data_IF_577196164901
#
_entry.id   IF_577196164901
#
_cell.length_a   1.000
_cell.length_b   1.000
_cell.length_c   1.000
_cell.angle_alpha   90.00
_cell.angle_beta   90.00
_cell.angle_gamma   90.00
#
_symmetry.space_group_name_H-M   'P 1'
#
loop_
_entity.id
_entity.type
_entity.pdbx_description
1 polymer ?
#
# COMPACT_ATOMS: atom_id res chain seq x y z
N UNK A 1 -42.70 -19.21 -3.85
CA UNK A 1 -41.91 -20.10 -4.48
C UNK A 1 -41.63 -21.16 -2.91
N UNK A 2 -42.43 -22.06 -2.86
CA UNK A 2 -42.42 -22.88 -1.75
C UNK A 2 -40.75 -23.14 -1.57
N UNK A 3 -40.36 -23.08 -0.14
CA UNK A 3 -39.19 -23.68 0.06
C UNK A 3 -39.12 -25.25 0.49
N UNK A 4 -38.96 -26.31 -0.53
CA UNK A 4 -38.81 -27.80 -0.10
C UNK A 4 -37.86 -28.20 1.00
N UNK A 5 -38.23 -29.29 1.58
CA UNK A 5 -36.89 -29.93 2.41
C UNK A 5 -35.38 -29.72 1.97
N UNK A 6 -34.72 -28.72 3.05
CA UNK A 6 -33.12 -28.82 2.62
C UNK A 6 -32.15 -29.83 2.45
N UNK A 7 -32.25 -30.31 1.26
CA UNK A 7 -31.79 -31.79 1.38
C UNK A 7 -30.15 -32.21 2.40
N UNK A 8 -30.13 -32.95 3.31
CA UNK A 8 -28.96 -33.13 4.23
C UNK A 8 -28.07 -33.67 3.27
N UNK A 9 -27.07 -32.78 3.27
CA UNK A 9 -25.85 -33.35 2.28
C UNK A 9 -24.91 -34.41 3.18
N UNK A 10 -24.23 -35.51 2.58
CA UNK A 10 -23.25 -36.13 3.07
C UNK A 10 -21.95 -35.29 3.32
N UNK A 11 -21.32 -36.09 4.51
CA UNK A 11 -19.60 -35.56 4.20
C UNK A 11 -19.05 -35.63 3.07
N UNK A 12 -19.37 -36.88 2.60
CA UNK A 12 -18.80 -36.98 1.06
C UNK A 12 -18.77 -36.16 0.02
N UNK A 13 -20.32 -36.00 -0.18
CA UNK A 13 -20.93 -34.94 -1.20
C UNK A 13 -20.63 -33.60 -0.58
N UNK A 14 -20.67 -33.19 0.30
CA UNK A 14 -20.08 -31.51 0.72
C UNK A 14 -18.81 -31.78 0.78
N UNK A 15 -17.78 -32.35 0.73
CA UNK A 15 -16.10 -32.65 0.56
C UNK A 15 -16.08 -32.64 -0.91
N UNK A 16 -16.80 -33.27 -1.86
CA UNK A 16 -16.68 -33.41 -3.05
C UNK A 16 -16.79 -31.77 -3.74
N UNK A 17 -18.02 -31.61 -3.20
CA UNK A 17 -18.60 -29.83 -3.70
C UNK A 17 -17.63 -29.15 -3.55
N UNK A 18 -17.15 -29.23 -2.19
CA UNK A 18 -16.01 -27.68 -1.69
C UNK A 18 -14.77 -27.93 -2.48
N UNK A 19 -14.26 -29.09 -3.04
CA UNK A 19 -12.86 -29.34 -3.19
C UNK A 19 -13.03 -28.91 -5.00
N UNK A 20 -14.35 -29.02 -4.93
CA UNK A 20 -14.58 -28.81 -6.61
C UNK A 20 -14.91 -27.12 -7.09
N UNK A 21 -15.65 -26.64 -5.71
CA UNK A 21 -15.60 -25.08 -5.93
C UNK A 21 -14.56 -24.66 -5.74
N UNK A 22 -13.56 -25.03 -5.22
CA UNK A 22 -12.11 -23.89 -4.74
C UNK A 22 -11.22 -24.26 -5.91
N UNK A 23 -11.51 -25.77 -6.39
CA UNK A 23 -10.53 -25.69 -8.13
C UNK A 23 -11.20 -24.71 -9.27
N UNK A 24 -12.44 -24.56 -8.92
CA UNK A 24 -13.42 -23.63 -10.12
C UNK A 24 -12.55 -21.75 -9.48
N UNK A 25 -13.24 -21.73 -8.78
CA UNK A 25 -12.43 -20.36 -8.05
C UNK A 25 -11.24 -20.22 -8.53
N UNK A 26 -10.12 -20.97 -7.58
CA UNK A 26 -8.72 -20.92 -8.21
C UNK A 26 -8.59 -20.86 -9.61
N UNK A 27 -9.29 -21.78 -10.89
CA UNK A 27 -8.89 -21.13 -11.81
C UNK A 27 -9.62 -20.28 -12.50
N UNK A 28 -10.36 -18.99 -11.80
CA UNK A 28 -10.52 -17.63 -12.22
C UNK A 28 -11.78 -17.38 -12.38
N UNK A 29 -12.66 -18.81 -12.34
CA UNK A 29 -13.91 -19.10 -13.13
C UNK A 29 -15.23 -18.96 -11.06
N UNK A 30 -14.71 -18.06 -11.01
CA UNK A 30 -15.43 -17.41 -10.23
C UNK A 30 -17.10 -17.61 -9.59
N UNK A 31 -17.79 -17.28 -11.02
CA UNK A 31 -19.12 -17.76 -11.71
C UNK A 31 -19.78 -18.91 -11.63
N UNK A 32 -18.57 -19.72 -11.57
CA UNK A 32 -19.53 -21.33 -11.88
C UNK A 32 -18.94 -21.83 -10.41
N UNK A 33 -18.20 -21.47 -9.76
CA UNK A 33 -17.73 -21.43 -8.27
C UNK A 33 -19.16 -21.07 -7.51
N UNK A 34 -19.60 -19.33 -7.48
CA UNK A 34 -20.86 -19.19 -7.17
C UNK A 34 -21.79 -20.51 -7.45
N UNK A 35 -22.25 -20.83 -8.20
CA UNK A 35 -23.63 -21.59 -8.85
C UNK A 35 -23.51 -22.94 -7.96
N UNK A 36 -22.34 -23.05 -7.80
CA UNK A 36 -21.99 -24.37 -7.38
C UNK A 36 -22.31 -24.80 -5.49
N UNK A 37 -21.76 -23.26 -5.21
CA UNK A 37 -22.19 -23.30 -3.68
C UNK A 37 -23.82 -23.51 -3.10
N UNK A 38 -24.84 -22.96 -4.02
CA UNK A 38 -25.64 -22.98 -4.04
C UNK A 38 -26.65 -24.04 -2.95
N UNK A 39 -26.44 -25.07 -3.09
CA UNK A 39 -26.38 -26.25 -2.02
C UNK A 39 -26.13 -26.08 -0.67
N UNK A 40 -24.46 -25.31 -0.30
CA UNK A 40 -24.43 -25.66 0.43
C UNK A 40 -25.06 -24.26 1.69
N UNK A 41 -25.55 -23.26 0.82
CA UNK A 41 -26.32 -22.27 1.51
C UNK A 41 -27.46 -22.25 2.08
N UNK A 42 -28.54 -23.30 1.28
CA UNK A 42 -29.88 -23.67 1.60
C UNK A 42 -29.10 -24.44 2.96
N UNK A 43 -28.30 -25.15 2.86
CA UNK A 43 -27.97 -26.28 4.15
C UNK A 43 -27.24 -25.42 5.29
N UNK A 44 -26.88 -24.80 5.36
CA UNK A 44 -25.80 -24.05 6.15
C UNK A 44 -26.60 -23.72 7.95
N UNK A 45 -27.44 -23.18 7.07
CA UNK A 45 -28.28 -23.12 8.50
C UNK A 45 -28.82 -24.15 9.49
N UNK A 46 -29.00 -25.61 8.84
CA UNK A 46 -29.35 -26.42 9.49
C UNK A 46 -28.08 -27.69 10.08
N UNK A 47 -26.90 -27.41 9.05
CA UNK A 47 -25.83 -28.05 8.80
C UNK A 47 -24.37 -27.62 9.22
N UNK A 48 -23.87 -27.43 10.42
CA UNK A 48 -22.36 -26.92 10.28
C UNK A 48 -21.51 -26.94 9.44
N UNK A 49 -21.51 -28.89 8.91
CA UNK A 49 -20.33 -28.80 8.34
C UNK A 49 -20.35 -28.01 6.55
N UNK A 50 -21.48 -27.70 6.45
CA UNK A 50 -21.97 -26.79 5.07
C UNK A 50 -21.67 -25.51 5.28
N UNK A 51 -21.93 -25.02 6.78
CA UNK A 51 -21.53 -23.53 7.14
C UNK A 51 -19.58 -23.51 6.98
N UNK A 52 -19.03 -24.80 7.88
CA UNK A 52 -17.71 -24.95 8.03
C UNK A 52 -17.00 -25.18 6.43
N UNK A 53 -17.40 -25.60 5.21
CA UNK A 53 -17.39 -25.50 4.16
C UNK A 53 -17.46 -24.56 3.24
N UNK A 54 -18.47 -23.65 3.43
CA UNK A 54 -18.49 -22.23 3.25
C UNK A 54 -17.43 -20.88 3.40
N UNK A 55 -17.28 -21.11 5.25
CA UNK A 55 -16.07 -20.42 5.18
C UNK A 55 -14.33 -21.10 4.69
N UNK A 56 -14.53 -22.24 4.54
CA UNK A 56 -13.33 -22.22 4.15
C UNK A 56 -13.13 -22.46 2.30
N UNK A 57 -14.06 -22.15 1.40
CA UNK A 57 -14.32 -21.57 0.22
C UNK A 57 -13.91 -20.20 0.29
N UNK A 58 -14.23 -19.68 1.23
CA UNK A 58 -14.23 -18.02 1.02
C UNK A 58 -12.34 -17.72 1.61
N UNK A 59 -12.05 -18.48 2.42
CA UNK A 59 -10.41 -18.21 2.89
C UNK A 59 -10.38 -18.76 1.83
N UNK A 60 -10.33 -19.75 0.73
CA UNK A 60 -9.79 -20.52 -0.43
C UNK A 60 -9.95 -19.08 -1.28
N UNK A 61 -10.37 -17.59 -1.43
CA UNK A 61 -10.77 -16.63 -1.97
C UNK A 61 -11.12 -17.33 -3.44
N UNK A 62 -12.23 -18.30 -3.49
CA UNK A 62 -13.25 -18.81 -4.51
C UNK A 62 -13.88 -18.29 -5.30
N UNK A 63 -14.70 -17.43 -4.79
CA UNK A 63 -15.38 -16.62 -4.78
C UNK A 63 -15.23 -14.94 -5.05
N UNK A 64 -15.93 -14.13 -5.55
CA UNK A 64 -15.87 -12.55 -5.53
C UNK A 64 -16.12 -12.11 -4.08
N UNK A 65 -15.64 -10.61 -4.07
CA UNK A 65 -15.26 -10.50 -2.90
C UNK A 65 -16.90 -10.71 -2.02
N UNK A 66 -17.70 -9.33 -3.36
CA UNK A 66 -19.07 -9.09 -2.58
C UNK A 66 -20.15 -10.49 -2.02
N UNK A 67 -20.10 -11.43 -3.17
CA UNK A 67 -20.64 -12.99 -2.78
C UNK A 67 -19.75 -13.52 -1.77
N UNK A 68 -18.77 -13.29 -1.34
CA UNK A 68 -17.95 -14.26 -0.16
C UNK A 68 -18.25 -13.00 1.00
N UNK A 69 -18.69 -11.46 0.92
CA UNK A 69 -19.43 -10.72 2.44
C UNK A 69 -20.40 -11.34 2.74
N UNK A 70 -21.24 -11.66 1.08
CA UNK A 70 -22.51 -11.92 1.50
C UNK A 70 -22.92 -12.98 1.91
N UNK A 71 -22.21 -14.34 1.56
CA UNK A 71 -21.86 -15.72 2.37
C UNK A 71 -21.25 -15.60 3.95
N UNK A 72 -20.69 -14.72 4.29
CA UNK A 72 -20.02 -14.29 5.61
C UNK A 72 -21.40 -14.01 6.50
N UNK A 73 -22.18 -12.70 6.17
CA UNK A 73 -23.10 -12.60 6.22
C UNK A 73 -24.37 -13.46 7.29
N UNK A 74 -24.80 -14.19 6.06
CA UNK A 74 -25.88 -15.33 6.28
C UNK A 74 -25.22 -16.58 7.28
N UNK A 75 -23.88 -16.57 7.11
CA UNK A 75 -23.54 -17.68 8.09
C UNK A 75 -23.56 -16.98 9.51
N UNK A 76 -23.02 -15.57 10.09
CA UNK A 76 -23.25 -15.06 11.12
C UNK A 76 -24.18 -14.77 11.85
N UNK A 77 -25.65 -14.74 10.47
CA UNK A 77 -26.90 -14.71 11.10
C UNK A 77 -27.77 -15.96 11.48
N UNK A 78 -27.14 -17.22 11.04
CA UNK A 78 -27.45 -18.48 11.27
C UNK A 78 -27.27 -18.46 12.19
N UNK A 79 -25.78 -18.79 12.94
CA UNK A 79 -25.08 -19.42 13.87
C UNK A 79 -24.44 -18.09 14.98
N UNK A 80 -25.24 -17.79 15.48
CA UNK A 80 -24.93 -16.45 16.68
C UNK A 80 -24.62 -16.68 17.92
N UNK A 81 -24.62 -18.09 18.55
CA UNK A 81 -24.05 -18.74 19.58
C UNK A 81 -23.03 -19.79 18.99
N UNK A 82 -22.54 -20.61 18.07
CA UNK A 82 -22.07 -21.32 17.48
C UNK A 82 -20.31 -20.55 18.03
N UNK A 83 -18.93 -20.80 18.88
CA UNK A 83 -17.79 -20.25 18.64
C UNK A 83 -17.37 -20.67 17.58
N UNK A 84 -16.71 -21.96 17.27
CA UNK A 84 -16.41 -22.52 15.99
C UNK A 84 -16.42 -22.03 14.60
N UNK A 85 -17.73 -21.56 14.26
CA UNK A 85 -18.22 -21.23 13.34
C UNK A 85 -17.93 -19.62 13.54
N UNK A 86 -17.99 -18.89 14.33
CA UNK A 86 -18.12 -17.50 14.72
C UNK A 86 -16.51 -17.32 14.59
N UNK A 87 -15.79 -17.58 15.26
CA UNK A 87 -14.27 -17.50 15.44
C UNK A 87 -13.50 -17.72 13.90
N UNK A 88 -14.11 -19.16 13.08
CA UNK A 88 -13.37 -19.08 11.50
C UNK A 88 -14.12 -18.08 10.94
N UNK A 89 -15.25 -17.47 10.56
CA UNK A 89 -15.53 -16.64 9.98
C UNK A 89 -14.76 -15.07 10.28
N UNK A 90 -14.57 -15.03 11.59
CA UNK A 90 -13.67 -13.75 12.03
C UNK A 90 -12.36 -13.71 11.16
N UNK A 91 -11.66 -15.47 11.25
CA UNK A 91 -10.68 -15.29 10.40
C UNK A 91 -10.57 -14.99 8.94
N UNK A 92 -11.65 -15.50 8.28
CA UNK A 92 -12.19 -15.55 6.95
C UNK A 92 -12.44 -13.83 6.54
N UNK A 93 -12.84 -12.51 7.37
CA UNK A 93 -13.11 -11.83 7.06
C UNK A 93 -11.56 -11.25 6.19
N UNK A 94 -10.36 -11.74 6.49
CA UNK A 94 -9.36 -11.09 5.67
C UNK A 94 -9.43 -11.54 4.20
N UNK A 95 -9.78 -12.32 4.12
CA UNK A 95 -10.16 -13.33 2.40
C UNK A 95 -11.21 -12.33 1.81
N UNK A 96 -11.74 -11.26 2.46
CA UNK A 96 -13.11 -11.01 2.12
C UNK A 96 -12.71 -9.54 1.35
N UNK A 97 -11.70 -8.66 2.25
CA UNK A 97 -10.61 -7.78 2.24
C UNK A 97 -10.11 -7.29 0.69
N UNK A 98 -9.51 -6.40 0.34
CA UNK A 98 -8.82 -6.38 -0.54
C UNK A 98 -7.14 -6.34 -0.21
N UNK A 99 -6.21 -6.85 -0.85
CA UNK A 99 -4.49 -6.79 -0.14
C UNK A 99 -4.43 -5.56 -0.88
N UNK A 100 -4.58 -5.11 -1.94
CA UNK A 100 -4.50 -3.81 -2.48
C UNK A 100 -4.87 -2.70 -1.96
N UNK A 101 -5.91 -3.23 -0.86
CA UNK A 101 -6.33 -1.91 0.43
C UNK A 101 -5.37 -2.04 1.34
N UNK A 102 -4.29 -2.67 1.48
CA UNK A 102 -3.25 -2.11 2.61
C UNK A 102 -3.60 -0.60 3.09
N UNK A 103 -3.42 0.22 1.78
CA UNK A 103 -3.91 1.45 2.17
C UNK A 103 -5.53 2.38 2.16
N UNK A 104 -6.57 0.95 2.07
CA UNK A 104 -8.00 1.83 1.87
C UNK A 104 -8.72 2.17 3.46
N UNK A 105 -9.76 2.55 3.12
CA UNK A 105 -10.39 3.14 4.63
C UNK A 105 -11.06 1.89 5.27
N UNK A 106 -11.62 1.92 6.27
CA UNK A 106 -12.35 0.96 6.86
C UNK A 106 -13.39 0.37 5.97
N UNK A 107 -13.84 -1.00 6.56
CA UNK A 107 -14.74 -1.31 5.35
C UNK A 107 -16.31 -0.71 5.90
N UNK A 108 -16.96 -0.71 4.80
CA UNK A 108 -18.30 0.18 5.41
C UNK A 108 -19.38 -1.45 5.65
N UNK A 109 -19.39 -2.66 5.42
CA UNK A 109 -19.90 -3.35 5.40
C UNK A 109 -20.01 -4.35 6.84
N UNK A 110 -21.67 -4.63 7.35
CA UNK A 110 -22.00 -4.23 8.95
C UNK A 110 -21.02 -5.43 9.63
N UNK A 111 -21.01 -6.45 8.59
CA UNK A 111 -20.47 -7.72 8.90
C UNK A 111 -19.21 -7.93 10.08
N UNK A 112 -18.28 -6.93 9.60
CA UNK A 112 -16.78 -6.63 10.01
C UNK A 112 -17.29 -6.08 11.56
N UNK A 113 -17.88 -4.95 11.46
CA UNK A 113 -18.44 -4.31 12.87
C UNK A 113 -18.94 -5.11 13.85
N UNK A 114 -19.88 -5.83 13.21
CA UNK A 114 -20.60 -6.98 13.86
C UNK A 114 -20.13 -8.18 14.59
N UNK A 115 -19.18 -8.36 13.49
CA UNK A 115 -18.82 -9.69 13.66
C UNK A 115 -16.93 -9.19 15.24
N UNK A 116 -16.45 -8.48 15.25
CA UNK A 116 -15.72 -7.77 15.90
C UNK A 116 -16.41 -7.18 17.38
N UNK A 117 -17.88 -7.02 17.19
CA UNK A 117 -18.26 -6.48 19.00
C UNK A 117 -18.96 -8.39 19.29
N UNK A 118 -19.00 -9.19 18.26
CA UNK A 118 -19.49 -10.50 18.56
C UNK A 118 -18.50 -11.00 19.31
N UNK A 119 -16.90 -11.05 18.77
CA UNK A 119 -16.17 -12.18 19.05
C UNK A 119 -15.47 -11.46 20.32
N UNK A 120 -15.31 -10.03 20.60
CA UNK A 120 -14.45 -9.52 22.00
C UNK A 120 -15.72 -9.61 23.01
N UNK A 121 -16.98 -9.89 23.04
CA UNK A 121 -17.61 -10.03 24.09
C UNK A 121 -17.77 -11.88 24.07
N UNK A 122 -17.31 -12.68 23.11
CA UNK A 122 -17.11 -13.84 23.40
C UNK A 122 -15.84 -14.41 23.62
N UNK A 123 -14.58 -13.64 23.69
CA UNK A 123 -13.50 -13.38 24.29
C UNK A 123 -12.91 -13.00 25.78
N UNK A 124 -14.33 -12.13 26.19
CA UNK A 124 -14.63 -11.90 27.51
C UNK A 124 -15.08 -12.53 28.47
N UNK A 125 -16.44 -13.45 27.86
CA UNK A 125 -17.03 -14.44 28.40
C UNK A 125 -16.39 -15.89 28.50
N UNK A 126 -15.19 -16.06 27.68
CA UNK A 126 -14.66 -17.48 27.34
C UNK A 126 -12.89 -17.17 27.97
N UNK A 127 -12.66 -16.28 29.38
CA UNK A 127 -11.45 -15.66 29.00
C UNK A 127 -10.76 -16.80 30.31
N UNK A 128 -9.83 -17.33 29.52
CA UNK A 128 -9.08 -18.53 30.07
C UNK A 128 -9.95 -19.90 30.15
N UNK A 129 -10.54 -20.15 29.38
CA UNK A 129 -10.85 -21.23 29.21
C UNK A 129 -10.49 -21.88 28.03
N UNK A 130 -11.16 -23.15 27.38
CA UNK A 130 -10.28 -23.76 25.90
C UNK A 130 -10.54 -22.88 25.20
N UNK A 131 -11.91 -22.37 24.89
CA UNK A 131 -11.94 -21.85 23.80
C UNK A 131 -11.11 -20.19 23.55
N UNK A 132 -10.63 -19.65 24.50
CA UNK A 132 -10.37 -18.37 24.17
C UNK A 132 -9.31 -18.02 23.15
N UNK A 133 -8.25 -19.55 23.01
CA UNK A 133 -7.57 -19.03 22.21
C UNK A 133 -8.31 -18.73 20.83
N UNK A 134 -8.94 -19.51 20.37
CA UNK A 134 -9.69 -19.58 19.03
C UNK A 134 -10.35 -18.44 18.88
N UNK A 135 -10.91 -17.80 19.91
CA UNK A 135 -12.00 -16.54 19.75
C UNK A 135 -11.00 -15.82 19.51
N UNK A 136 -9.51 -15.94 20.45
CA UNK A 136 -9.26 -14.38 20.14
C UNK A 136 -8.28 -14.37 18.94
N UNK A 137 -8.05 -15.24 17.86
CA UNK A 137 -7.58 -15.34 16.99
C UNK A 137 -8.19 -15.08 15.86
N UNK A 138 -9.74 -15.32 15.72
CA UNK A 138 -11.26 -14.60 14.99
C UNK A 138 -10.90 -13.09 15.16
N UNK A 139 -10.61 -12.83 16.59
CA UNK A 139 -11.28 -11.61 16.71
C UNK A 139 -9.86 -10.45 16.86
N UNK A 140 -8.70 -11.09 16.82
CA UNK A 140 -7.45 -10.08 15.99
C UNK A 140 -8.01 -9.93 14.78
N UNK A 141 -7.67 -10.83 14.14
CA UNK A 141 -8.44 -10.87 12.31
C UNK A 141 -8.77 -9.79 12.01
N UNK A 142 -10.33 -9.98 12.86
CA UNK A 142 -11.27 -9.23 12.47
C UNK A 142 -11.35 -7.41 12.67
N UNK A 143 -10.50 -7.52 14.20
CA UNK A 143 -10.37 -6.08 14.41
C UNK A 143 -9.16 -5.84 13.36
N UNK A 144 -8.36 -6.25 13.04
CA UNK A 144 -7.42 -5.89 11.86
C UNK A 144 -7.94 -5.39 10.65
N UNK A 145 -9.21 -6.28 10.19
CA UNK A 145 -9.51 -5.86 9.25
C UNK A 145 -10.09 -4.44 8.99
N UNK A 146 -10.40 -4.04 10.31
CA UNK A 146 -11.30 -2.42 10.73
C UNK A 146 -10.00 -1.30 10.75
N UNK A 147 -9.22 -1.92 9.75
CA UNK A 147 -7.64 -0.80 9.63
C UNK A 147 -7.81 -0.05 11.31
N UNK A 148 -7.96 1.57 11.63
CA UNK A 148 -7.46 1.65 12.83
C UNK A 148 -8.53 1.72 13.57
N UNK A 149 -9.98 1.40 13.16
CA UNK A 149 -10.52 1.45 13.96
C UNK A 149 -10.67 0.46 15.31
N UNK A 150 -10.30 -0.13 14.99
CA UNK A 150 -10.08 -1.41 16.15
C UNK A 150 -8.66 -1.46 16.69
N UNK A 151 -7.41 -1.20 16.64
CA UNK A 151 -6.48 -0.93 16.74
C UNK A 151 -6.51 -1.40 18.48
N UNK A 152 -6.64 -1.05 19.19
CA UNK A 152 -6.77 -1.57 20.81
C UNK A 152 -6.95 -3.11 20.74
N UNK A 153 -8.21 -3.50 20.60
CA UNK A 153 -8.96 -5.22 20.28
C UNK A 153 -7.83 -5.75 19.53
N UNK A 154 -7.16 -5.17 18.50
CA UNK A 154 -6.30 -5.94 17.72
C UNK A 154 -4.87 -5.99 18.71
N UNK A 155 -4.67 -5.22 18.78
CA UNK A 155 -3.12 -5.34 19.82
C UNK A 155 -3.60 -6.79 20.92
N UNK A 156 -4.15 -5.85 22.12
CA UNK A 156 -4.86 -6.69 23.17
C UNK A 156 -4.73 -8.10 22.63
N UNK A 157 -5.85 -8.15 21.87
CA UNK A 157 -5.74 -9.99 21.78
C UNK A 157 -5.04 -10.58 20.88
N UNK A 158 -4.00 -10.13 20.09
CA UNK A 158 -2.21 -10.38 19.63
C UNK A 158 -1.66 -10.50 20.96
N UNK A 159 -2.12 -10.03 21.86
CA UNK A 159 -0.90 -9.59 22.93
C UNK A 159 -1.27 -10.92 23.96
N UNK A 160 -2.55 -11.11 24.52
CA UNK A 160 -2.86 -11.94 24.65
C UNK A 160 -2.93 -13.69 24.27
N UNK A 161 -2.92 -13.40 22.84
CA UNK A 161 -2.39 -15.00 21.80
C UNK A 161 -0.72 -15.25 22.53
N UNK A 162 -0.01 -14.25 22.40
CA UNK A 162 1.61 -14.39 22.96
C UNK A 162 1.73 -14.79 23.97
N UNK A 163 0.55 -14.74 25.14
CA UNK A 163 0.62 -15.41 26.90
C UNK A 163 0.60 -16.72 26.71
N UNK A 164 -0.63 -16.46 25.85
CA UNK A 164 -1.49 -18.42 25.66
C UNK A 164 -0.70 -19.22 25.46
N UNK A 165 0.10 -18.76 24.56
CA UNK A 165 1.15 -19.58 23.85
C UNK A 165 2.42 -18.52 23.53
N UNK A 166 3.35 -18.90 24.25
CA UNK A 166 5.04 -18.24 23.86
C UNK A 166 5.46 -18.43 22.84
N UNK A 167 5.14 -20.21 22.58
CA UNK A 167 6.42 -20.75 22.14
C UNK A 167 5.75 -21.10 20.47
N UNK A 168 4.33 -20.21 20.17
CA UNK A 168 3.95 -20.26 18.73
C UNK A 168 4.60 -18.99 18.19
N UNK A 169 5.56 -19.06 17.27
CA UNK A 169 5.97 -18.27 16.97
C UNK A 169 4.93 -17.48 15.66
N UNK A 170 4.18 -18.18 15.23
CA UNK A 170 2.86 -17.32 14.09
C UNK A 170 2.19 -16.16 15.36
N UNK A 171 2.31 -16.16 16.43
CA UNK A 171 1.66 -15.09 17.18
C UNK A 171 2.05 -13.90 17.36
N UNK A 172 3.82 -14.41 17.46
CA UNK A 172 5.18 -13.18 17.63
C UNK A 172 5.09 -12.87 15.90
N UNK A 173 4.70 -13.08 14.91
CA UNK A 173 5.26 -13.22 13.83
C UNK A 173 3.83 -12.05 13.36
N UNK A 174 2.20 -12.22 13.73
CA UNK A 174 1.41 -11.31 13.41
C UNK A 174 1.03 -10.16 14.47
N UNK A 175 1.90 -10.24 15.90
CA UNK A 175 1.94 -8.85 16.80
C UNK A 175 2.74 -7.99 15.38
N UNK A 176 3.75 -8.30 15.31
CA UNK A 176 4.95 -7.38 14.33
C UNK A 176 4.56 -6.91 13.07
N UNK A 177 3.31 -7.82 12.59
CA UNK A 177 2.72 -7.24 11.15
C UNK A 177 1.99 -6.28 11.56
N UNK A 178 1.35 -6.27 12.89
CA UNK A 178 0.35 -5.44 13.24
C UNK A 178 1.25 -3.90 13.51
N UNK A 179 2.42 -3.85 14.22
CA UNK A 179 3.13 -3.03 14.19
C UNK A 179 3.87 -2.48 13.14
N UNK A 180 4.19 -3.11 12.49
CA UNK A 180 4.68 -2.60 11.10
C UNK A 180 3.72 -1.39 10.21
N UNK A 181 2.30 -1.87 10.54
CA UNK A 181 1.09 -1.54 9.69
C UNK A 181 0.81 0.22 10.17
N UNK A 182 1.02 0.27 11.37
CA UNK A 182 1.13 1.50 12.46
C UNK A 182 2.88 1.96 12.80
N UNK A 183 3.55 1.82 11.70
CA UNK A 183 4.78 2.45 12.14
C UNK A 183 5.25 2.26 13.81
N UNK A 184 4.66 1.34 14.22
CA UNK A 184 5.65 0.95 15.66
C UNK A 184 6.41 0.31 15.27
N UNK A 185 7.57 0.62 14.55
CA UNK A 185 8.71 -0.18 14.06
C UNK A 185 9.65 -1.08 14.95
N UNK A 186 10.11 -0.07 16.39
CA UNK A 186 10.80 -0.78 17.26
C UNK A 186 9.80 -1.65 17.92
N UNK A 187 8.97 -1.66 17.77
CA UNK A 187 7.91 -3.27 18.91
C UNK A 187 7.81 -3.86 17.70
N UNK A 188 7.64 -3.36 16.73
CA UNK A 188 7.35 -4.61 15.03
C UNK A 188 9.09 -5.38 15.36
N UNK A 189 10.75 -4.57 15.64
CA UNK A 189 11.62 -5.52 15.32
C UNK A 189 11.99 -6.40 16.61
N UNK A 190 11.16 -6.18 18.15
CA UNK A 190 11.30 -6.78 19.03
C UNK A 190 10.21 -8.04 18.68
N UNK A 191 9.29 -8.09 18.20
CA UNK A 191 8.27 -9.12 17.76
C UNK A 191 8.79 -10.12 16.76
N UNK A 192 8.80 -9.42 15.42
CA UNK A 192 9.53 -10.01 14.52
C UNK A 192 10.85 -10.93 14.85
N UNK A 193 11.70 -10.21 15.91
CA UNK A 193 13.24 -11.22 16.49
C UNK A 193 12.34 -12.10 17.51
N UNK A 194 11.60 -11.93 17.96
CA UNK A 194 10.89 -13.22 18.83
C UNK A 194 10.25 -14.09 17.63
N UNK A 195 9.60 -13.95 16.68
CA UNK A 195 9.18 -14.89 16.05
C UNK A 195 10.29 -15.69 15.44
N UNK A 196 11.24 -14.94 14.94
CA UNK A 196 12.34 -15.92 14.62
C UNK A 196 13.23 -16.67 15.11
N UNK A 197 13.28 -16.28 16.12
CA UNK A 197 13.80 -16.96 17.44
C UNK A 197 13.38 -18.54 17.72
N UNK A 198 11.59 -18.42 17.68
CA UNK A 198 11.30 -19.38 17.79
C UNK A 198 10.78 -20.88 16.37
N UNK A 199 11.05 -19.78 15.32
CA UNK A 199 11.49 -20.77 14.15
C UNK A 199 12.40 -21.75 14.17
N UNK A 200 12.31 -23.08 13.75
CA UNK A 200 13.78 -23.80 13.66
C UNK A 200 14.62 -23.71 12.11
N UNK A 201 13.76 -23.32 11.07
CA UNK A 201 14.47 -22.64 9.98
C UNK A 201 14.08 -21.14 9.77
N UNK A 202 15.21 -20.62 9.46
CA UNK A 202 14.87 -19.22 8.97
C UNK A 202 13.73 -19.33 8.00
N UNK A 203 12.52 -18.05 7.99
CA UNK A 203 12.02 -17.92 6.94
C UNK A 203 11.59 -16.82 6.72
N UNK A 204 11.55 -16.68 5.51
CA UNK A 204 12.06 -15.54 4.32
C UNK A 204 10.44 -13.86 4.98
N UNK A 205 9.64 -14.90 5.03
CA UNK A 205 8.26 -13.65 5.39
C UNK A 205 8.45 -13.72 7.05
N UNK A 206 9.29 -14.05 7.79
CA UNK A 206 9.79 -13.47 9.02
C UNK A 206 11.07 -12.54 8.98
N UNK A 207 12.07 -12.77 8.45
CA UNK A 207 13.76 -11.69 7.67
C UNK A 207 13.10 -10.83 7.12
N UNK A 208 12.01 -10.79 6.42
CA UNK A 208 11.02 -9.61 6.09
C UNK A 208 10.90 -8.93 6.84
N UNK A 209 9.61 -9.42 7.27
CA UNK A 209 9.14 -8.33 8.45
C UNK A 209 10.16 -7.55 9.53
N UNK A 210 10.93 -8.39 9.51
CA UNK A 210 12.69 -7.36 10.53
C UNK A 210 12.90 -6.75 10.02
N UNK A 211 13.51 -7.30 8.67
CA UNK A 211 14.20 -5.95 7.80
C UNK A 211 13.64 -4.58 7.77
N UNK A 212 11.82 -4.89 7.56
CA UNK A 212 11.64 -3.83 7.17
C UNK A 212 10.96 -3.14 8.16
N UNK A 213 10.62 -3.46 9.50
CA UNK A 213 10.71 -2.78 10.85
C UNK A 213 12.01 -2.13 11.54
N UNK A 214 13.16 -3.06 11.11
CA UNK A 214 14.14 -1.95 11.63
C UNK A 214 15.08 -1.04 10.42
N UNK A 215 14.62 -1.20 9.40
CA UNK A 215 14.67 -0.10 8.32
C UNK A 215 13.87 1.32 8.40
N UNK A 216 12.52 1.19 9.05
CA UNK A 216 11.61 1.71 9.67
C UNK A 216 12.20 2.08 10.95
N UNK A 217 12.51 1.73 12.05
CA UNK A 217 13.19 2.20 13.13
C UNK A 217 14.11 2.93 12.95
N UNK A 218 14.75 2.92 12.05
CA UNK A 218 16.14 3.42 12.00
C UNK A 218 17.54 2.59 12.73
N UNK A 219 16.97 1.37 13.31
CA UNK A 219 17.60 0.40 13.39
C UNK A 219 19.06 -0.47 12.44
N UNK A 220 19.74 0.50 11.75
CA UNK A 220 20.62 0.10 10.39
C UNK A 220 21.21 -1.23 10.51
N UNK A 221 22.19 -1.39 11.95
CA UNK A 221 22.67 -2.43 12.26
C UNK A 221 22.10 -3.97 11.83
N UNK A 222 20.60 -3.88 12.58
CA UNK A 222 19.86 -5.28 12.73
C UNK A 222 19.19 -5.05 10.69
N UNK A 223 19.30 -3.88 10.54
CA UNK A 223 18.66 -4.02 8.79
C UNK A 223 19.67 -4.16 8.12
N UNK A 224 20.94 -3.55 8.18
CA UNK A 224 22.37 -4.42 7.65
C UNK A 224 22.08 -6.19 7.31
N UNK A 225 22.45 -6.26 9.24
CA UNK A 225 22.33 -7.84 9.27
C UNK A 225 21.71 -8.97 8.44
N UNK A 226 20.06 -8.65 8.56
CA UNK A 226 18.69 -9.10 7.79
C UNK A 226 19.10 -9.31 6.94
N UNK A 227 18.89 -8.02 5.71
CA UNK A 227 19.39 -8.11 4.82
C UNK A 227 20.05 -8.54 4.04
N UNK A 228 21.27 -8.75 4.46
CA UNK A 228 22.97 -9.01 4.59
C UNK A 228 22.42 -10.92 4.15
N UNK A 229 22.13 -11.13 5.37
CA UNK A 229 21.22 -12.70 5.56
C UNK A 229 20.43 -13.68 4.81
N UNK A 230 19.30 -12.09 4.11
CA UNK A 230 18.96 -12.65 2.94
C UNK A 230 18.98 -12.31 1.41
N UNK A 231 20.45 -12.21 1.50
CA UNK A 231 21.47 -12.26 0.01
C UNK A 231 21.47 -10.94 -0.58
N UNK A 232 20.99 -9.79 0.00
CA UNK A 232 21.01 -8.76 -0.52
C UNK A 232 22.34 -8.04 -0.32
N UNK A 233 22.49 -6.93 -1.97
CA UNK A 233 24.11 -6.48 -1.71
C UNK A 233 23.32 -4.92 -1.53
N UNK A 234 23.83 -4.52 -0.22
CA UNK A 234 24.01 -3.80 0.09
C UNK A 234 24.55 -3.24 1.33
N UNK A 235 25.07 -1.88 1.96
CA UNK A 235 25.87 -1.11 2.82
C UNK A 235 25.38 0.32 2.96
N UNK A 236 26.25 0.50 4.13
CA UNK A 236 25.38 2.03 5.00
C UNK A 236 25.72 2.73 4.14
N UNK A 237 24.52 3.42 3.80
CA UNK A 237 24.21 4.44 2.63
C UNK A 237 23.73 6.02 3.31
N UNK A 238 23.43 6.88 2.30
CA UNK A 238 23.84 8.28 2.49
C UNK A 238 22.52 8.63 3.18
N UNK A 239 21.46 8.07 3.69
CA UNK A 239 20.85 8.66 5.05
C UNK A 239 21.03 8.33 6.47
N UNK A 240 22.06 7.13 6.50
CA UNK A 240 22.28 6.56 7.62
C UNK A 240 21.22 5.21 7.60
N UNK A 241 21.07 4.76 6.25
CA UNK A 241 20.00 3.76 5.96
C UNK A 241 20.42 2.59 4.96
N UNK A 242 20.20 1.34 5.18
CA UNK A 242 21.03 0.19 3.79
C UNK A 242 20.71 1.13 2.67
N UNK A 243 21.53 0.70 1.76
CA UNK A 243 21.50 1.43 0.36
C UNK A 243 22.62 -0.14 -0.58
N UNK A 244 21.82 -0.36 -1.57
CA UNK A 244 22.70 -1.01 -2.70
C UNK A 244 21.94 -0.42 -4.09
N UNK A 245 22.18 -1.28 -5.17
CA UNK A 245 21.58 -0.73 -6.53
C UNK A 245 21.05 -1.94 -7.00
N UNK A 246 19.66 -1.06 -6.98
CA UNK A 246 18.18 -1.91 -7.18
C UNK A 246 17.60 -1.23 -8.66
N UNK A 247 17.07 -1.95 -9.36
CA UNK A 247 16.11 -1.69 -10.43
C UNK A 247 15.09 -0.88 -9.83
N UNK A 248 15.10 0.42 -10.37
CA UNK A 248 13.54 1.37 -10.12
C UNK A 248 12.56 0.97 -10.11
N UNK A 249 11.31 1.10 -9.54
CA UNK A 249 9.94 0.69 -9.20
C UNK A 249 9.22 2.01 -9.11
N UNK A 250 7.84 1.35 -9.18
CA UNK A 250 6.76 2.58 -8.86
C UNK A 250 6.21 2.50 -7.36
N UNK A 251 6.00 3.52 -6.88
CA UNK A 251 5.36 3.50 -5.52
C UNK A 251 4.15 4.60 -5.42
N UNK A 252 2.45 3.69 -5.21
CA UNK A 252 1.87 4.67 -5.09
C UNK A 252 1.83 5.12 -3.86
N UNK A 253 1.96 7.03 -3.73
CA UNK A 253 1.86 7.55 -2.93
C UNK A 253 0.66 8.06 -2.32
N UNK A 254 0.39 8.01 -1.25
CA UNK A 254 -0.65 8.57 -0.48
C UNK A 254 -0.65 9.97 0.74
N UNK A 255 -1.65 10.47 0.82
CA UNK A 255 -1.41 12.03 1.48
C UNK A 255 -1.32 11.39 3.05
N UNK A 256 -1.56 10.43 3.33
CA UNK A 256 -2.09 9.66 4.66
C UNK A 256 -1.71 8.33 4.72
N UNK A 257 -0.05 8.31 4.28
CA UNK A 257 1.01 6.87 4.61
C UNK A 257 0.40 5.97 5.63
N UNK A 258 0.49 4.50 4.86
CA UNK A 258 -0.61 3.55 6.01
C UNK A 258 0.17 3.34 7.48
N UNK A 259 1.61 3.91 7.74
CA UNK A 259 2.35 3.83 9.46
C UNK A 259 1.68 5.16 9.82
N UNK A 260 1.25 5.92 9.15
CA UNK A 260 0.97 7.62 9.77
C UNK A 260 -0.46 7.88 10.35
N UNK A 261 -1.08 6.60 9.94
CA UNK A 261 -2.76 6.92 10.12
C UNK A 261 -3.28 6.71 11.31
N UNK A 262 -4.03 7.64 11.93
CA UNK A 262 -5.18 7.49 13.09
C UNK A 262 -6.54 7.27 12.58
N UNK A 263 -7.28 6.28 13.62
CA UNK A 263 -8.91 6.24 13.59
C UNK A 263 -9.73 7.59 12.95
N UNK A 264 -9.00 8.38 13.25
CA UNK A 264 -9.88 9.73 12.86
C UNK A 264 -9.60 10.04 11.60
N UNK A 265 -8.64 9.61 10.63
CA UNK A 265 -7.78 10.03 9.35
C UNK A 265 -7.58 8.69 8.41
N UNK A 266 -8.21 7.60 8.96
CA UNK A 266 -7.81 6.15 8.42
C UNK A 266 -8.34 6.21 6.78
N UNK A 267 -7.87 6.66 6.04
CA UNK A 267 -8.50 6.93 4.63
C UNK A 267 -6.87 7.60 3.63
N UNK A 268 -6.51 6.84 2.40
CA UNK A 268 -5.26 7.61 2.12
C UNK A 268 -5.10 9.20 1.87
N UNK A 269 -6.54 9.37 1.35
CA UNK A 269 -6.79 10.93 1.19
C UNK A 269 -6.29 10.91 -0.44
N UNK A 270 -5.93 11.96 -1.16
CA UNK A 270 -5.13 11.89 -2.53
C UNK A 270 -3.69 10.88 -2.44
N UNK A 271 -3.77 10.05 -3.82
CA UNK A 271 -2.77 10.00 -4.25
C UNK A 271 -2.32 9.72 -5.27
N UNK A 272 -1.03 9.49 -5.39
CA UNK A 272 -0.45 9.84 -6.84
C UNK A 272 0.79 8.61 -7.03
N UNK A 273 1.25 8.20 -8.14
CA UNK A 273 1.56 7.24 -8.10
C UNK A 273 3.16 7.22 -9.23
N UNK A 274 4.08 6.94 -8.28
CA UNK A 274 5.06 7.99 -9.05
C UNK A 274 6.89 6.88 -9.38
N UNK A 275 7.30 7.15 -10.18
CA UNK A 275 8.77 6.33 -9.54
C UNK A 275 9.49 7.05 -9.10
N UNK A 276 10.52 6.24 -8.38
CA UNK A 276 11.38 6.51 -7.20
C UNK A 276 12.65 5.70 -7.84
N UNK A 277 13.84 5.87 -7.04
CA UNK A 277 15.12 5.90 -6.83
C UNK A 277 15.53 4.57 -5.69
N UNK A 278 15.26 3.29 -6.32
CA UNK A 278 14.96 2.32 -4.90
C UNK A 278 16.24 1.78 -4.85
N UNK A 279 16.95 2.36 -3.28
CA UNK A 279 17.74 1.86 -2.19
C UNK A 279 17.97 0.52 -1.65
N UNK A 280 16.83 0.25 -1.27
CA UNK A 280 16.79 -1.15 -0.72
C UNK A 280 15.58 -1.89 -0.96
N UNK A 281 15.57 -3.36 -0.35
CA UNK A 281 14.18 -3.96 -0.89
C UNK A 281 12.83 -2.96 -0.17
N UNK A 282 13.44 -2.21 0.73
CA UNK A 282 11.81 -1.40 1.20
C UNK A 282 11.73 -0.24 1.83
N UNK A 283 12.83 1.08 0.87
CA UNK A 283 12.72 1.93 0.99
C UNK A 283 13.28 2.99 -0.39
N UNK A 284 13.28 3.88 -0.92
CA UNK A 284 13.41 4.90 -1.66
C UNK A 284 13.65 6.05 -1.51
N UNK A 285 13.58 6.87 -2.54
CA UNK A 285 14.22 8.50 -2.97
C UNK A 285 12.70 8.60 -4.07
N UNK A 286 12.11 9.70 -3.76
CA UNK A 286 11.11 9.92 -4.75
C UNK A 286 11.63 11.02 -5.97
N UNK A 287 11.73 10.61 -7.15
CA UNK A 287 12.11 10.84 -7.86
C UNK A 287 11.25 11.58 -9.35
N UNK A 288 10.30 11.80 -9.31
CA UNK A 288 9.40 12.52 -9.51
C UNK A 288 8.49 13.95 -9.02
N UNK A 289 8.84 14.82 -9.36
CA UNK A 289 7.89 16.22 -8.46
C UNK A 289 6.57 16.09 -8.88
N UNK A 290 5.56 15.76 -7.44
CA UNK A 290 4.51 15.33 -7.93
C UNK A 290 3.79 16.33 -8.46
N UNK A 291 2.14 16.06 -8.94
CA UNK A 291 1.19 16.90 -9.49
C UNK A 291 0.14 17.00 -8.31
N UNK A 292 -0.03 16.69 -7.02
CA UNK A 292 -0.96 16.50 -6.11
C UNK A 292 -0.50 17.27 -5.27
N UNK A 293 -0.89 18.15 -4.27
CA UNK A 293 0.13 18.37 -2.48
C UNK A 293 -0.37 17.09 -2.19
N UNK A 294 0.66 16.05 -1.69
CA UNK A 294 0.96 14.79 -0.70
C UNK A 294 1.24 15.53 0.38
N UNK A 295 1.76 14.61 1.62
CA UNK A 295 2.85 15.15 2.91
C UNK A 295 4.22 15.15 2.59
N UNK A 296 4.55 14.23 1.14
CA UNK A 296 5.76 14.15 0.72
C UNK A 296 6.02 14.72 -0.25
N UNK A 297 7.18 15.05 -0.08
CA UNK A 297 7.39 15.87 -1.89
C UNK A 297 8.97 14.86 -2.59
N UNK A 298 9.67 15.57 -3.67
CA UNK A 298 10.41 15.37 -4.37
C UNK A 298 11.73 15.23 -3.40
N UNK A 299 12.70 14.46 -3.18
CA UNK A 299 14.14 13.90 -2.66
C UNK A 299 13.53 13.45 -1.32
N UNK A 300 12.31 13.22 -1.00
CA UNK A 300 12.06 12.47 0.59
C UNK A 300 12.40 11.34 0.31
N UNK A 301 12.75 10.29 1.09
CA UNK A 301 12.82 8.81 1.56
C UNK A 301 11.58 8.59 2.32
N UNK A 302 11.20 7.39 1.46
CA UNK A 302 10.11 6.78 1.42
C UNK A 302 10.17 5.40 2.24
N UNK A 303 9.50 4.98 3.07
CA UNK A 303 9.34 3.03 3.36
C UNK A 303 8.13 2.35 2.03
N UNK A 304 8.51 1.52 2.07
CA UNK A 304 7.24 0.89 1.08
C UNK A 304 7.49 -0.65 0.87
N UNK A 305 5.65 -1.23 1.64
CA UNK A 305 5.89 -2.81 1.37
C UNK A 305 6.60 -3.75 0.27
N UNK A 306 7.24 -4.90 0.91
CA UNK A 306 7.61 -5.86 -0.12
C UNK A 306 6.94 -6.60 -1.06
N UNK A 307 5.38 -6.31 -0.63
CA UNK A 307 4.57 -7.41 -1.86
C UNK A 307 4.10 -5.78 -2.32
N UNK A 308 3.79 -6.21 -3.87
CA UNK A 308 3.93 -4.83 -4.99
C UNK A 308 1.88 -5.29 -4.78
N UNK A 309 1.42 -4.31 -5.47
CA UNK A 309 -0.13 -4.02 -5.05
C UNK A 309 -0.94 -3.94 -6.57
N UNK A 310 0.27 -3.96 -7.49
CA UNK A 310 0.17 -4.04 -9.20
C UNK A 310 1.38 -4.13 -9.84
N UNK A 311 1.80 -4.51 -11.03
CA UNK A 311 2.62 -4.59 -11.73
C UNK A 311 2.29 -3.70 -13.24
N UNK A 312 2.61 -2.66 -13.49
CA UNK A 312 2.43 -1.72 -14.99
C UNK A 312 3.62 -2.26 -16.28
N UNK A 313 3.28 -2.34 -16.99
CA UNK A 313 3.73 -2.95 -18.18
C UNK A 313 4.24 -2.17 -19.24
N UNK A 314 5.34 -2.18 -19.43
CA UNK A 314 6.18 -1.12 -20.20
C UNK A 314 6.57 -1.49 -21.48
N UNK A 315 6.23 -1.75 -22.19
CA UNK A 315 6.44 -2.63 -23.48
C UNK A 315 6.88 -4.00 -22.43
N UNK A 316 7.85 -4.31 -22.84
CA UNK A 316 8.05 -6.77 -22.33
C UNK A 316 8.54 -6.37 -20.56
N UNK A 317 8.73 -5.31 -19.85
CA UNK A 317 8.85 -5.08 -19.01
C UNK A 317 7.53 -5.07 -17.79
N UNK A 318 7.53 -5.84 -16.67
CA UNK A 318 6.66 -5.77 -15.49
C UNK A 318 7.63 -4.84 -14.70
N UNK A 319 6.99 -3.57 -14.23
CA UNK A 319 7.20 -2.52 -13.30
C UNK A 319 6.80 -3.08 -11.88
N UNK A 320 6.94 -3.41 -10.85
CA UNK A 320 6.32 -3.39 -9.65
C UNK A 320 5.63 -1.85 -9.15
N UNK A 321 4.19 -1.83 -8.62
CA UNK A 321 4.07 -0.75 -8.03
C UNK A 321 3.70 -1.42 -6.47
N UNK A 322 4.13 -0.49 -5.72
CA UNK A 322 4.45 -1.12 -4.38
C UNK A 322 3.87 0.25 -3.23
N UNK A 323 3.18 0.19 -2.44
CA UNK A 323 2.33 0.65 -1.09
C UNK A 323 3.30 1.87 -0.75
N UNK A 324 2.81 3.17 -0.44
CA UNK A 324 3.80 4.10 0.68
C UNK A 324 3.25 3.64 1.65
N UNK A 325 4.09 3.31 3.28
CA UNK A 325 3.84 2.78 4.35
C UNK A 325 4.55 4.12 5.17
N UNK A 326 5.53 4.56 4.98
CA UNK A 326 5.93 5.97 5.83
C UNK A 326 6.80 6.84 5.21
N UNK A 327 7.37 7.80 5.47
CA UNK A 327 8.16 8.59 5.16
C UNK A 327 9.03 8.72 6.54
N UNK A 328 10.60 8.26 6.06
CA UNK A 328 11.42 7.74 6.40
C UNK A 328 11.98 9.35 6.80
N UNK A 329 12.35 10.20 5.78
CA UNK A 329 13.38 11.41 5.68
C UNK A 329 12.83 12.62 5.01
N UNK A 330 12.61 13.75 5.30
CA UNK A 330 12.11 15.02 4.52
C UNK A 330 13.48 15.30 4.60
N UNK A 331 13.41 15.91 2.68
CA UNK A 331 14.47 16.68 2.30
C UNK A 331 14.64 18.06 2.33
N UNK A 332 12.78 18.66 2.52
CA UNK A 332 12.15 19.58 2.57
C UNK A 332 12.75 20.46 0.85
N UNK A 333 12.63 20.00 -0.05
CA UNK A 333 12.89 20.44 -1.63
C UNK A 333 12.43 22.44 -1.60
N UNK A 334 13.21 23.20 -2.37
CA UNK A 334 12.46 24.28 -2.99
C UNK A 334 11.54 23.80 -3.82
N UNK A 335 10.42 24.49 -4.06
CA UNK A 335 9.15 24.05 -5.47
C UNK A 335 8.67 25.36 -5.75
N UNK A 336 8.95 25.21 -7.24
CA UNK A 336 8.65 26.89 -8.03
C UNK A 336 7.71 26.32 -9.10
N UNK A 337 6.31 26.97 -9.24
CA UNK A 337 5.81 26.27 -10.78
C UNK A 337 6.36 27.05 -11.37
N UNK A 338 6.17 26.81 -12.82
CA UNK A 338 6.74 27.26 -13.85
C UNK A 338 5.76 26.84 -15.19
N UNK A 339 5.93 27.86 -16.47
CA UNK A 339 5.38 27.70 -17.58
C UNK A 339 6.34 28.49 -18.47
N UNK A 340 6.57 27.73 -20.06
CA UNK A 340 7.55 28.16 -20.92
C UNK A 340 7.04 27.56 -22.33
N UNK A 341 7.57 27.81 -22.80
CA UNK A 341 7.59 27.44 -24.44
C UNK A 341 8.81 26.71 -24.60
N UNK A 342 8.80 25.78 -25.54
CA UNK A 342 9.99 24.60 -26.26
C UNK A 342 9.42 24.55 -27.89
N UNK A 343 10.77 24.23 -28.76
CA UNK A 343 11.14 23.85 -30.16
C UNK A 343 10.23 22.47 -30.13
N UNK A 344 11.08 21.71 -29.26
CA UNK A 344 11.21 19.98 -29.08
C UNK A 344 11.01 19.47 -27.44
N UNK A 345 10.74 18.55 -27.90
CA UNK A 345 9.83 17.72 -26.70
C UNK A 345 11.30 17.66 -25.77
N UNK A 346 10.98 17.73 -24.10
CA UNK A 346 11.96 17.58 -22.84
C UNK A 346 13.04 19.00 -23.28
N UNK A 347 13.03 19.95 -24.33
CA UNK A 347 14.20 21.00 -24.21
C UNK A 347 14.06 21.86 -22.88
N UNK A 348 13.31 22.07 -22.06
CA UNK A 348 12.98 22.60 -21.24
C UNK A 348 13.68 21.70 -19.64
N UNK A 349 12.86 20.68 -19.25
CA UNK A 349 13.50 19.58 -18.96
C UNK A 349 15.16 19.14 -18.78
N UNK A 350 15.49 19.05 -19.59
CA UNK A 350 17.26 19.15 -20.18
C UNK A 350 18.21 19.85 -19.74
N UNK A 351 17.64 21.01 -19.21
CA UNK A 351 17.98 21.78 -18.00
C UNK A 351 18.51 21.52 -16.53
N UNK A 352 17.79 20.44 -16.12
CA UNK A 352 18.29 20.04 -14.99
C UNK A 352 19.91 19.76 -15.39
N UNK A 353 20.24 19.15 -16.54
CA UNK A 353 21.56 18.96 -16.29
C UNK A 353 23.17 20.12 -16.08
N UNK A 354 22.49 21.06 -16.31
CA UNK A 354 23.41 22.24 -16.34
C UNK A 354 22.63 23.11 -14.87
N UNK A 355 21.56 22.33 -13.84
CA UNK A 355 21.91 22.83 -12.64
C UNK A 355 22.50 22.15 -11.17
N UNK A 356 22.90 23.08 -10.50
CA UNK A 356 23.84 22.29 -9.49
C UNK A 356 22.89 21.60 -8.28
N UNK A 357 23.86 20.17 -7.95
CA UNK A 357 23.28 19.49 -7.22
C UNK A 357 22.39 18.46 -7.54
N UNK A 358 20.85 18.36 -6.54
CA UNK A 358 19.85 17.38 -7.26
C UNK A 358 18.94 18.63 -7.54
N UNK A 359 18.59 19.51 -8.24
CA UNK A 359 17.40 20.83 -8.96
C UNK A 359 17.09 20.08 -10.29
N UNK A 360 16.15 20.43 -10.00
CA UNK A 360 15.73 19.84 -11.58
C UNK A 360 14.43 20.67 -11.99
N UNK A 361 14.23 20.66 -13.29
CA UNK A 361 13.54 20.95 -13.71
C UNK A 361 11.80 19.84 -14.07
N UNK A 362 11.06 19.97 -13.97
CA UNK A 362 10.18 18.60 -13.65
C UNK A 362 8.77 19.45 -14.90
N UNK A 363 8.45 18.91 -16.41
CA UNK A 363 7.32 18.96 -16.86
C UNK A 363 6.06 17.85 -16.48
N UNK A 364 5.28 18.94 -15.72
CA UNK A 364 4.04 18.17 -15.64
C UNK A 364 3.26 17.94 -16.87
N UNK A 365 2.92 18.87 -17.74
CA UNK A 365 2.66 18.60 -19.41
C UNK A 365 2.82 17.31 -20.28
N UNK A 366 4.20 17.01 -19.99
CA UNK A 366 5.03 16.03 -20.81
C UNK A 366 4.94 14.64 -20.24
N UNK A 367 5.07 14.46 -18.31
CA UNK A 367 5.23 13.79 -17.43
C UNK A 367 4.26 12.80 -16.76
N UNK A 368 3.09 13.96 -17.02
CA UNK A 368 1.62 13.03 -15.95
C UNK A 368 0.98 12.59 -16.50
N UNK A 369 0.30 11.44 -16.53
CA UNK A 369 -0.80 10.50 -16.51
C UNK A 369 -2.06 10.74 -16.19
N UNK A 370 -3.06 11.15 -16.20
CA UNK A 370 -4.20 11.11 -15.32
C UNK A 370 -4.99 9.56 -15.72
N UNK A 371 -5.13 8.20 -15.36
CA UNK A 371 -5.64 7.44 -15.28
C UNK A 371 -7.34 7.39 -14.80
N UNK A 372 -8.19 6.44 -15.00
CA UNK A 372 -9.23 5.36 -14.40
C UNK A 372 -8.47 4.86 -13.51
N UNK A 373 -9.07 4.55 -12.35
CA UNK A 373 -8.43 3.34 -11.63
C UNK A 373 -7.96 1.99 -12.28
N UNK A 374 -9.22 1.41 -13.45
CA UNK A 374 -9.58 0.39 -13.83
C UNK A 374 -8.46 0.03 -15.13
N UNK A 375 -7.62 0.95 -15.02
CA UNK A 375 -6.73 0.81 -16.34
C UNK A 375 -5.18 1.07 -15.63
N UNK A 376 -5.59 1.86 -14.46
CA UNK A 376 -4.63 1.92 -13.41
C UNK A 376 -3.92 0.62 -12.62
N UNK A 377 -5.13 -0.30 -12.56
CA UNK A 377 -4.54 -1.87 -12.14
C UNK A 377 -4.69 -2.90 -13.01
N UNK A 378 -4.73 -2.34 -14.60
CA UNK A 378 -4.33 -3.48 -15.46
C UNK A 378 -3.31 -3.80 -15.54
N UNK A 379 -3.08 -4.96 -15.63
CA UNK A 379 -1.05 -5.37 -15.73
C UNK A 379 -1.25 -5.90 -17.33
N UNK A 380 -2.29 -5.63 -17.95
CA UNK A 380 -1.88 -5.78 -19.76
C UNK A 380 -2.13 -4.69 -20.45
N UNK A 381 -2.45 -3.47 -20.11
CA UNK A 381 -2.20 -2.22 -20.58
C UNK A 381 -0.78 -2.21 -20.27
N UNK A 382 -0.50 -1.84 -21.96
CA UNK A 382 1.38 -1.35 -21.75
C UNK A 382 1.04 0.20 -21.50
N UNK A 383 1.50 0.83 -20.34
CA UNK A 383 1.32 2.06 -19.58
C UNK A 383 2.39 2.87 -20.41
N UNK A 384 3.19 2.59 -21.04
CA UNK A 384 4.09 3.20 -21.98
C UNK A 384 3.22 3.94 -23.11
N UNK A 385 2.16 2.84 -23.88
CA UNK A 385 1.68 3.39 -25.30
C UNK A 385 0.88 4.85 -24.61
N UNK A 386 1.51 5.58 -25.18
CA UNK A 386 0.56 7.15 -25.21
C UNK A 386 0.60 7.98 -26.83
N UNK A 387 0.18 8.47 -27.48
CA UNK A 387 0.50 9.43 -28.61
C UNK A 387 1.50 10.20 -27.66
N UNK A 388 2.71 10.38 -28.20
CA UNK A 388 3.79 11.53 -28.25
C UNK A 388 3.67 13.07 -29.15
N UNK A 389 2.42 13.58 -28.45
CA UNK A 389 2.30 14.97 -29.10
C UNK A 389 3.28 15.52 -28.61
N UNK A 390 4.13 16.35 -29.13
CA UNK A 390 4.99 17.24 -29.10
C UNK A 390 3.87 18.45 -28.96
N UNK A 391 4.59 19.01 -27.56
CA UNK A 391 3.73 20.16 -26.28
C UNK A 391 5.17 21.25 -26.60
N UNK A 392 4.30 22.48 -27.46
CA UNK A 392 5.04 23.45 -27.84
C UNK A 392 5.29 24.43 -25.96
N UNK A 393 4.44 24.08 -25.59
CA UNK A 393 3.61 24.79 -24.54
C UNK A 393 4.03 23.53 -23.18
N UNK A 394 4.26 24.16 -22.22
CA UNK A 394 4.71 22.99 -20.91
C UNK A 394 4.89 24.17 -19.81
N UNK A 395 4.14 23.19 -18.88
CA UNK A 395 3.99 23.59 -17.33
C UNK A 395 4.48 22.21 -16.47
N UNK A 396 5.37 23.23 -15.16
CA UNK A 396 5.31 22.00 -14.30
C UNK A 396 5.93 22.45 -12.98
N UNK A 397 6.74 22.10 -12.46
CA UNK A 397 7.73 22.35 -11.43
C UNK A 397 9.17 22.14 -10.97
N UNK A 398 9.85 23.49 -10.74
CA UNK A 398 11.29 23.35 -10.70
C UNK A 398 11.32 23.00 -9.17
N UNK A 399 12.19 21.59 -8.56
CA UNK A 399 12.38 21.48 -7.26
C UNK A 399 13.86 21.65 -6.96
N UNK A 400 14.15 22.03 -6.20
CA UNK A 400 15.34 22.62 -5.44
C UNK A 400 15.88 22.21 -4.10
N UNK A 401 16.95 21.84 -3.96
CA UNK A 401 18.01 21.36 -2.42
C UNK A 401 17.70 22.43 -1.95
N UNK A 402 17.58 22.69 -0.56
CA UNK A 402 17.22 23.62 0.19
C UNK A 402 18.73 24.35 0.35
N UNK A 403 19.98 23.94 0.66
CA UNK A 403 21.03 24.49 0.17
C UNK A 403 21.34 25.24 -1.02
N UNK A 404 20.46 24.98 -2.23
CA UNK A 404 20.37 26.10 -3.66
C UNK A 404 19.54 27.34 -2.89
N UNK A 405 20.35 28.58 -3.03
CA UNK A 405 19.78 29.66 -2.99
C UNK A 405 18.78 30.12 -4.81
N UNK A 406 17.59 30.82 -3.89
CA UNK A 406 16.79 31.04 -5.14
C UNK A 406 17.49 31.99 -6.72
N UNK A 407 18.35 32.61 -6.19
CA UNK A 407 19.32 33.78 -6.80
C UNK A 407 20.03 33.07 -8.03
N UNK A 408 21.01 31.83 -7.08
CA UNK A 408 21.57 31.05 -7.60
C UNK A 408 20.90 30.31 -8.97
N UNK A 409 19.63 29.52 -8.66
CA UNK A 409 19.03 28.70 -9.54
C UNK A 409 18.51 29.66 -10.56
N UNK A 410 18.06 30.87 -10.05
CA UNK A 410 17.44 31.40 -11.09
C UNK A 410 18.50 31.81 -12.39
N UNK A 411 19.78 32.06 -11.95
CA UNK A 411 20.79 32.17 -12.58
C UNK A 411 21.60 31.43 -13.70
N UNK A 412 20.94 30.13 -12.84
CA UNK A 412 21.26 28.45 -13.77
C UNK A 412 20.59 28.45 -14.80
N UNK A 413 19.24 28.87 -14.17
CA UNK A 413 18.00 28.63 -15.54
C UNK A 413 18.44 29.73 -16.68
N UNK A 414 18.56 30.99 -16.56
CA UNK A 414 18.49 31.99 -17.14
C UNK A 414 20.14 31.75 -17.90
N UNK A 415 21.10 30.95 -18.05
CA UNK A 415 22.06 30.88 -18.84
C UNK A 415 21.94 29.68 -19.40
N UNK A 416 21.03 28.42 -18.67
CA UNK A 416 20.53 27.59 -20.01
C UNK A 416 19.89 27.73 -21.08
N UNK A 417 19.07 29.01 -21.07
CA UNK A 417 17.88 29.56 -21.50
C UNK A 417 18.52 30.02 -22.44
N UNK A 418 19.56 30.83 -22.32
CA UNK A 418 20.04 32.23 -23.41
C UNK A 418 20.94 30.85 -24.47
N UNK A 419 21.44 29.76 -23.94
CA UNK A 419 22.60 29.16 -24.73
C UNK A 419 21.31 28.15 -25.39
N UNK A 420 20.27 27.89 -25.18
CA UNK A 420 19.18 27.44 -26.04
C UNK A 420 18.75 27.82 -27.19
N UNK A 421 18.56 29.25 -26.75
CA UNK A 421 17.93 30.34 -27.64
C UNK A 421 16.42 30.35 -27.82
N UNK A 422 16.36 29.46 -28.21
CA UNK A 422 14.82 29.11 -28.95
C UNK A 422 13.81 28.38 -27.76
N UNK A 423 13.70 28.86 -26.45
CA UNK A 423 12.99 28.48 -25.52
C UNK A 423 12.85 29.62 -24.67
N UNK A 424 11.82 29.17 -23.49
CA UNK A 424 11.74 30.14 -22.59
C UNK A 424 10.85 29.44 -21.29
N UNK A 425 11.07 30.18 -19.82
CA UNK A 425 10.34 29.53 -18.96
C UNK A 425 10.37 30.61 -18.19
N UNK A 426 9.21 30.72 -17.68
CA UNK A 426 8.81 32.21 -16.66
C UNK A 426 8.39 31.08 -15.13
N UNK A 427 9.06 31.73 -14.10
CA UNK A 427 8.44 31.19 -12.55
C UNK A 427 8.51 32.27 -11.56
N UNK A 428 7.87 32.94 -11.38
CA UNK A 428 7.35 34.23 -11.31
C UNK A 428 7.67 33.83 -9.23
N UNK A 429 7.45 33.06 -8.57
CA UNK A 429 7.72 32.20 -7.44
C UNK A 429 8.98 33.03 -7.09
N UNK A 430 9.56 32.01 -8.32
CA UNK A 430 11.73 32.01 -7.88
C UNK A 430 11.73 33.56 -8.44
N UNK A 431 11.55 34.17 -9.17
CA UNK A 431 11.64 35.74 -9.03
C UNK A 431 11.39 36.27 -8.23
N UNK A 432 10.20 36.01 -7.10
CA UNK A 432 9.88 36.54 -6.06
C UNK A 432 10.99 36.44 -4.89
N UNK A 433 11.31 35.01 -4.56
CA UNK A 433 12.15 34.21 -3.79
C UNK A 433 13.94 34.94 -4.09
N UNK A 434 13.97 35.63 -5.29
CA UNK A 434 15.41 35.70 -5.80
C UNK A 434 15.50 37.31 -5.55
N UNK A 435 14.53 38.44 -5.32
CA UNK A 435 14.30 39.05 -4.83
C UNK A 435 13.98 40.15 -6.11
N UNK A 436 13.73 39.47 -7.24
CA UNK A 436 13.41 40.18 -8.57
C UNK A 436 11.98 40.91 -8.98
N UNK A 437 11.67 41.04 -8.43
CA UNK A 437 9.82 41.80 -8.03
C UNK A 437 9.65 42.22 -9.01
N UNK A 438 10.64 43.14 -10.03
CA UNK A 438 10.10 43.73 -11.37
C UNK A 438 10.38 42.77 -12.36
N UNK A 439 10.69 41.45 -12.45
CA UNK A 439 10.76 40.57 -13.11
C UNK A 439 9.61 39.81 -12.95
N UNK A 440 9.34 39.26 -11.45
CA UNK A 440 7.96 38.59 -10.62
C UNK A 440 6.87 39.06 -11.40
N UNK A 441 6.60 40.47 -11.61
CA UNK A 441 5.16 41.09 -12.44
C UNK A 441 5.35 40.71 -13.77
N UNK A 442 6.09 40.75 -14.60
CA UNK A 442 6.50 40.09 -15.69
C UNK A 442 6.45 39.22 -15.75
N UNK A 443 6.78 38.13 -15.22
CA UNK A 443 6.59 36.58 -15.34
C UNK A 443 5.05 36.07 -15.03
N UNK A 444 5.05 36.70 -13.96
CA UNK A 444 3.43 36.22 -13.62
C UNK A 444 2.51 36.45 -14.58
N UNK A 445 2.12 37.55 -15.65
CA UNK A 445 1.91 37.68 -16.58
C UNK A 445 1.41 36.96 -17.97
N UNK A 446 2.80 36.59 -18.29
CA UNK A 446 3.18 35.39 -19.13
C UNK A 446 3.32 34.07 -18.68
N UNK A 447 3.24 33.79 -17.55
CA UNK A 447 3.09 32.38 -17.06
C UNK A 447 0.98 32.71 -16.78
N UNK A 448 0.08 33.16 -16.61
CA UNK A 448 -1.19 33.61 -16.64
C UNK A 448 -1.54 33.15 -17.89
N UNK A 449 -0.77 33.82 -19.14
CA UNK A 449 -0.70 33.78 -20.54
C UNK A 449 -0.91 32.03 -21.13
N UNK A 450 -0.06 31.00 -20.44
CA UNK A 450 0.37 30.09 -20.66
C UNK A 450 -0.59 29.22 -20.24
N UNK A 451 -0.83 29.15 -19.06
CA UNK A 451 -1.85 28.57 -18.09
C UNK A 451 -3.23 28.90 -18.16
N UNK A 452 -3.71 29.89 -18.65
CA UNK A 452 -5.41 29.67 -18.63
C UNK A 452 -5.86 29.70 -20.01
N UNK A 453 -5.28 28.98 -21.09
CA UNK A 453 -5.82 28.61 -22.10
C UNK A 453 -6.34 27.03 -22.42
#
# INVERSE_FOLDING_TARGET
MSNGPSAVLTSDEIDAIARDVVAEGQAGRKQIAWQKIQPFRKAQRHQTEAAMALLWIVDQQSLTREEATDVLSEIADAHDDNIDILSALGLCLEAVRDIDDLNASPPEHPIFQSMVATLDRLAKLHEGGPEHEQILRGLATSAQMMARQMDAIAENSLRKLTEIDPRKSAYQYNLGLFYKTRGRFAEGVAAARAAASLQQEVRDSTEWNLGICATGARDTETALDVWKRMGQKIELGRFGLPEGGYSACKVRLAQRPLAERTADCDDPGAEETVWIERLSPCHGIIRSVLYGNLSVDYGDVILMDGAPITYHTYGEQQVPVFPHLATLVHQNYQFFAFAGTQETARQLIDLSEELDGDAIIYSHTENLKIMCANCWRNPDIDHADHEKMEKYVVIGRIAAPPDIAPTRLLDLIDRGIEKRGTCQLYAPDLCAAAGQLAREQIEKRRFALLTDN
#
